data_IF_488433135146
#
_entry.id   IF_488433135146
#
_cell.length_a   1.000
_cell.length_b   1.000
_cell.length_c   1.000
_cell.angle_alpha   90.00
_cell.angle_beta   90.00
_cell.angle_gamma   90.00
#
_symmetry.space_group_name_H-M   'P 1'
#
loop_
_entity.id
_entity.type
_entity.pdbx_description
1 polymer ?
#
# COMPACT_ATOMS: atom_id res chain seq x y z
N UNK A 1 -7.94 -11.03 -12.12
CA UNK A 1 -7.90 -10.15 -11.69
C UNK A 1 -9.43 -9.45 -11.96
N UNK A 2 -9.81 -8.56 -11.68
CA UNK A 2 -11.42 -7.99 -11.68
C UNK A 2 -11.24 -6.61 -12.40
N UNK A 3 -11.10 -6.80 -14.17
CA UNK A 3 -10.69 -5.93 -15.53
C UNK A 3 -11.72 -4.78 -15.27
N UNK A 4 -13.26 -4.57 -14.72
CA UNK A 4 -14.12 -3.50 -14.85
C UNK A 4 -13.27 -2.63 -13.70
N UNK A 5 -13.10 -2.97 -12.39
CA UNK A 5 -12.64 -2.31 -11.17
C UNK A 5 -10.73 -1.97 -11.43
N UNK A 6 -10.04 -2.61 -12.09
CA UNK A 6 -8.77 -2.41 -12.66
C UNK A 6 -9.08 -0.87 -13.61
N UNK A 7 -9.97 -1.15 -14.83
CA UNK A 7 -10.21 -0.38 -15.30
C UNK A 7 -10.70 1.94 -14.63
N UNK A 8 -11.42 1.20 -13.81
CA UNK A 8 -11.81 2.38 -13.05
C UNK A 8 -11.11 2.90 -11.99
N UNK A 9 -9.86 2.07 -11.11
CA UNK A 9 -8.94 2.73 -11.00
C UNK A 9 -8.03 3.76 -11.62
N UNK A 10 -7.75 2.75 -12.84
CA UNK A 10 -6.46 3.76 -13.39
C UNK A 10 -7.17 4.92 -14.12
N UNK A 11 -8.74 5.07 -14.71
CA UNK A 11 -9.26 6.08 -15.07
C UNK A 11 -9.27 7.38 -13.66
N UNK A 12 -9.10 6.79 -12.46
CA UNK A 12 -9.47 7.23 -11.38
C UNK A 12 -8.22 8.26 -11.00
N UNK A 13 -6.95 7.22 -11.19
CA UNK A 13 -5.99 7.39 -11.13
C UNK A 13 -5.00 8.82 -12.23
N UNK A 14 -5.70 8.41 -12.95
CA UNK A 14 -5.40 9.24 -14.47
C UNK A 14 -4.98 11.09 -14.26
N UNK A 15 -3.91 11.62 -14.80
CA UNK A 15 -4.03 13.02 -14.95
C UNK A 15 -4.29 13.99 -13.36
N UNK A 16 -3.73 12.92 -12.10
CA UNK A 16 -3.85 13.45 -10.93
C UNK A 16 -2.33 13.76 -10.63
N UNK A 17 -2.16 14.69 -9.87
CA UNK A 17 -0.93 15.04 -9.31
C UNK A 17 -0.46 13.91 -8.49
N UNK A 18 0.91 14.01 -8.40
CA UNK A 18 1.49 12.92 -6.71
C UNK A 18 1.68 13.35 -5.90
N UNK A 19 1.24 12.85 -4.79
CA UNK A 19 1.20 11.63 -4.81
C UNK A 19 -0.12 10.83 -4.81
N UNK A 20 -0.09 10.01 -5.23
CA UNK A 20 -1.26 8.70 -5.80
C UNK A 20 -1.72 8.02 -4.63
N UNK A 21 -2.33 8.67 -3.77
CA UNK A 21 -2.89 7.67 -2.91
C UNK A 21 -4.19 6.73 -2.63
N UNK A 22 -4.18 5.65 -2.70
CA UNK A 22 -4.95 4.58 -2.66
C UNK A 22 -5.59 4.23 -1.27
N UNK A 23 -6.69 4.30 -0.40
CA UNK A 23 -7.19 3.43 0.48
C UNK A 23 -6.94 1.98 0.27
N UNK A 24 -5.86 0.99 0.58
CA UNK A 24 -5.59 -0.51 1.17
C UNK A 24 -6.24 -1.02 0.71
N UNK A 25 -7.47 -1.01 1.11
CA UNK A 25 -9.11 -1.83 0.57
C UNK A 25 -9.21 -1.78 -0.61
N UNK A 26 -9.22 -0.53 -0.72
CA UNK A 26 -9.73 -0.26 -2.50
C UNK A 26 -8.96 -0.58 -3.37
N UNK A 27 -7.31 -0.91 -3.10
CA UNK A 27 -5.98 -1.42 -3.69
C UNK A 27 -6.40 -2.89 -4.27
N UNK A 28 -6.97 -3.78 -3.09
CA UNK A 28 -6.84 -5.13 -3.08
C UNK A 28 -8.47 -5.54 -3.50
N UNK A 29 -9.21 -4.34 -3.70
CA UNK A 29 -10.78 -4.99 -4.14
C UNK A 29 -10.73 -5.35 -5.73
N UNK A 30 -10.48 -6.47 -5.82
CA UNK A 30 -10.38 -7.30 -7.69
C UNK A 30 -8.97 -6.81 -8.01
N UNK A 31 -8.06 -6.83 -6.83
CA UNK A 31 -6.66 -7.05 -7.02
C UNK A 31 -5.90 -8.79 -7.44
N UNK A 32 -5.71 -9.35 -7.63
CA UNK A 32 -4.85 -10.35 -7.93
C UNK A 32 -3.89 -10.76 -8.48
N UNK A 33 -3.29 -9.55 -9.00
CA UNK A 33 -1.93 -9.12 -9.55
C UNK A 33 -0.42 -9.36 -9.05
N UNK A 34 0.27 -10.32 -8.85
CA UNK A 34 1.49 -10.86 -8.42
C UNK A 34 2.18 -9.66 -8.43
N UNK A 35 1.99 -8.74 -9.69
CA UNK A 35 3.39 -7.64 -10.10
C UNK A 35 2.98 -6.26 -9.19
N UNK A 36 1.84 -5.96 -8.67
CA UNK A 36 0.93 -4.93 -8.61
C UNK A 36 1.79 -4.29 -7.12
N UNK A 37 2.39 -4.77 -6.38
CA UNK A 37 3.35 -4.93 -4.85
C UNK A 37 4.11 -6.16 -4.41
N UNK A 38 5.27 -5.79 -4.12
CA UNK A 38 6.35 -6.87 -3.83
C UNK A 38 6.85 -7.73 -4.64
N UNK A 39 6.78 -7.00 -5.86
CA UNK A 39 6.96 -7.97 -7.21
C UNK A 39 8.44 -8.37 -7.73
N UNK A 40 9.73 -8.13 -6.38
CA UNK A 40 10.87 -8.68 -6.54
C UNK A 40 11.22 -9.82 -5.34
N UNK A 41 9.61 -10.33 -4.83
CA UNK A 41 10.12 -11.01 -3.86
C UNK A 41 10.35 -12.66 -4.81
N UNK A 42 11.32 -13.28 -4.05
CA UNK A 42 11.51 -14.86 -4.47
C UNK A 42 10.40 -15.69 -4.44
N UNK A 43 9.78 -15.62 -3.21
CA UNK A 43 8.75 -16.48 -3.16
C UNK A 43 7.29 -15.49 -2.58
N UNK A 44 6.82 -14.41 -3.44
CA UNK A 44 5.58 -13.54 -3.80
C UNK A 44 4.70 -14.49 -2.86
N UNK A 45 4.20 -14.15 -1.62
CA UNK A 45 3.08 -14.77 -0.82
C UNK A 45 1.70 -15.29 -1.26
N UNK A 46 1.29 -14.10 -2.82
CA UNK A 46 -0.28 -13.76 -3.24
C UNK A 46 -0.56 -12.48 -2.58
N UNK A 47 -1.36 -12.16 -3.70
CA UNK A 47 -1.94 -10.90 -3.24
C UNK A 47 -2.83 -11.05 -2.21
N UNK A 48 -3.82 -12.29 -2.02
CA UNK A 48 -4.79 -12.50 -0.93
C UNK A 48 -4.30 -12.79 0.30
N UNK A 49 -2.68 -12.73 0.50
CA UNK A 49 -2.25 -13.28 1.67
C UNK A 49 -1.86 -11.34 2.69
N UNK A 50 -1.55 -10.60 1.83
CA UNK A 50 -1.33 -8.80 1.52
C UNK A 50 -2.43 -8.55 1.86
N UNK A 51 -3.83 -8.46 1.25
CA UNK A 51 -5.08 -8.04 1.49
C UNK A 51 -5.42 -8.57 3.03
N UNK A 52 -5.31 -9.48 3.25
CA UNK A 52 -5.50 -10.22 4.52
C UNK A 52 -4.81 -9.61 5.81
N UNK A 53 -3.70 -9.47 5.51
CA UNK A 53 -2.76 -8.67 6.56
C UNK A 53 -2.89 -7.20 6.75
N UNK A 54 -3.18 -6.59 5.99
CA UNK A 54 -3.44 -5.32 5.97
C UNK A 54 -5.09 -4.93 6.00
N UNK A 55 -6.46 -5.85 5.79
CA UNK A 55 -7.85 -5.94 6.86
C UNK A 55 -7.43 -6.66 7.94
N UNK A 56 -6.63 -7.29 8.67
CA UNK A 56 -5.98 -7.68 9.87
C UNK A 56 -5.56 -5.95 10.91
N UNK A 57 -4.77 -5.67 9.78
CA UNK A 57 -4.20 -4.35 10.50
C UNK A 57 -5.08 -3.26 10.51
N UNK A 58 -5.77 -3.45 9.43
CA UNK A 58 -6.65 -2.20 9.92
C UNK A 58 -7.96 -2.33 10.76
N UNK A 59 -8.33 -3.63 11.23
CA UNK A 59 -9.15 -3.53 12.41
C UNK A 59 -8.47 -3.18 14.00
N UNK A 60 -7.14 -2.95 14.09
CA UNK A 60 -6.37 -2.37 15.47
C UNK A 60 -6.92 -1.33 15.81
N UNK A 61 -7.14 -0.87 17.28
CA UNK A 61 -7.70 0.40 17.40
C UNK A 61 -6.53 1.29 17.56
N UNK A 62 -5.17 0.78 17.44
CA UNK A 62 -4.31 2.27 17.29
C UNK A 62 -3.96 2.25 15.65
N UNK A 63 -4.61 1.98 14.91
CA UNK A 63 -4.58 2.13 13.27
C UNK A 63 -5.54 3.08 12.47
N UNK A 64 -5.43 4.13 11.90
CA UNK A 64 -6.38 5.32 12.17
C UNK A 64 -6.83 4.98 9.74
N UNK A 65 -5.65 4.58 9.53
CA UNK A 65 -5.74 4.61 8.01
C UNK A 65 -5.17 4.18 7.63
N UNK A 66 -5.06 3.28 6.33
CA UNK A 66 -3.72 2.91 5.32
C UNK A 66 -3.58 2.59 3.72
N UNK A 67 -2.91 3.58 3.10
CA UNK A 67 -3.07 3.96 1.89
C UNK A 67 -1.56 3.00 1.27
N UNK A 68 -2.13 2.39 0.04
CA UNK A 68 -0.91 2.49 -1.08
C UNK A 68 -0.84 3.45 -1.86
N UNK A 69 0.79 3.74 -1.95
CA UNK A 69 0.69 4.61 -2.74
C UNK A 69 1.11 4.34 -4.00
N UNK A 70 0.74 5.07 -5.31
CA UNK A 70 0.81 3.81 -6.61
C UNK A 70 1.87 4.65 -7.30
N UNK A 71 2.39 3.69 -7.67
CA UNK A 71 3.82 4.31 -8.32
C UNK A 71 3.85 4.49 -9.61
N UNK A 72 3.42 3.42 -10.67
CA UNK A 72 2.88 3.64 -11.63
C UNK A 72 1.12 2.89 -11.77
N UNK A 73 0.33 4.37 -12.06
CA UNK A 73 -0.71 3.79 -12.46
C UNK A 73 -1.75 3.67 -13.98
N UNK A 74 -1.20 3.16 -14.45
CA UNK A 74 -0.98 2.44 -15.68
C UNK A 74 0.03 1.62 -16.47
N UNK A 75 0.17 0.43 -15.91
CA UNK A 75 1.59 -0.39 -15.93
C UNK A 75 1.24 -1.30 -17.28
N UNK A 76 -0.25 -0.81 -18.22
CA UNK A 76 -0.52 -1.56 -18.98
C UNK A 76 -1.75 -2.76 -19.02
N UNK A 77 -2.12 -2.85 -19.86
CA UNK A 77 -3.88 -3.50 -20.53
C UNK A 77 -4.18 -4.61 -19.29
N UNK A 78 -2.91 -5.29 -18.74
CA UNK A 78 -3.26 -6.82 -18.29
C UNK A 78 -2.85 -7.14 -16.42
N UNK A 79 -2.64 -5.22 -16.07
CA UNK A 79 -1.21 -5.33 -14.93
C UNK A 79 -2.72 -4.13 -14.07
N UNK A 80 -2.45 -3.97 -12.77
CA UNK A 80 -3.48 -3.48 -11.62
C UNK A 80 -2.23 -2.61 -11.83
N UNK A 81 -2.42 -1.19 -11.58
CA UNK A 81 -1.90 -0.44 -11.16
C UNK A 81 -0.81 -0.84 -9.79
N UNK A 82 0.76 -0.16 -9.78
CA UNK A 82 1.99 -1.03 -8.90
C UNK A 82 2.06 0.17 -7.71
N UNK A 83 1.99 -0.80 -6.55
CA UNK A 83 2.50 0.31 -5.57
C UNK A 83 3.11 -0.78 -4.92
N UNK A 84 4.56 -0.15 -4.67
CA UNK A 84 6.06 -0.14 -3.50
C UNK A 84 5.96 0.50 -2.24
N UNK A 85 5.11 1.02 -1.91
CA UNK A 85 4.84 2.07 -0.77
C UNK A 85 3.57 2.06 -0.15
N UNK A 86 3.78 1.20 1.57
CA UNK A 86 2.69 1.45 2.04
C UNK A 86 2.56 2.56 3.27
N UNK A 87 1.60 3.52 3.24
CA UNK A 87 1.44 4.46 4.59
C UNK A 87 0.86 3.73 5.41
N UNK A 88 0.94 3.70 6.85
CA UNK A 88 -0.02 3.67 7.97
C UNK A 88 0.09 4.63 8.95
N UNK A 89 -1.11 5.08 9.01
CA UNK A 89 -1.44 6.03 9.98
C UNK A 89 -1.88 5.73 11.48
N UNK A 90 -1.62 6.17 12.35
CA UNK A 90 -1.86 5.64 13.98
C UNK A 90 -1.00 5.99 14.95
N UNK A 91 -1.17 5.50 15.98
CA UNK A 91 -0.04 4.83 16.88
C UNK A 91 0.05 3.95 17.22
N UNK A 92 0.33 3.31 16.20
CA UNK A 92 0.72 1.85 16.14
C UNK A 92 2.33 1.79 16.37
N UNK A 93 3.08 0.92 16.62
CA UNK A 93 4.41 0.85 17.07
C UNK A 93 5.14 0.40 15.80
N UNK A 94 6.17 1.09 15.42
CA UNK A 94 7.09 0.05 14.54
C UNK A 94 7.49 -1.44 14.56
N UNK A 95 7.60 -1.86 15.65
CA UNK A 95 8.87 -3.43 16.06
C UNK A 95 6.56 -3.94 15.83
N UNK A 96 5.44 -3.71 16.08
CA UNK A 96 4.40 -4.14 16.12
C UNK A 96 4.43 -4.41 14.37
N UNK A 97 4.18 -2.92 13.83
CA UNK A 97 3.79 -3.13 12.01
C UNK A 97 4.60 -4.20 11.75
N UNK A 98 5.71 -3.68 11.78
CA UNK A 98 7.13 -5.14 11.79
C UNK A 98 6.52 -6.50 11.93
N UNK A 99 6.24 -6.52 13.07
CA UNK A 99 5.85 -8.13 12.87
C UNK A 99 4.47 -8.66 12.65
N UNK A 100 3.79 -7.07 12.06
CA UNK A 100 2.54 -7.58 11.26
C UNK A 100 2.77 -8.09 10.31
N UNK A 101 3.77 -7.17 9.42
CA UNK A 101 3.99 -7.30 8.04
C UNK A 101 4.83 -8.26 7.66
N UNK A 102 5.59 -9.03 8.49
CA UNK A 102 6.84 -9.72 8.52
C UNK A 102 6.40 -10.72 7.41
N UNK A 103 5.36 -11.77 7.35
CA UNK A 103 5.29 -12.54 6.20
C UNK A 103 5.45 -12.06 5.46
N UNK A 104 5.11 -10.74 4.58
CA UNK A 104 5.36 -9.63 3.18
C UNK A 104 6.56 -9.76 2.86
N UNK A 105 7.07 -9.53 3.78
CA UNK A 105 9.01 -9.28 3.47
C UNK A 105 8.95 -8.26 2.91
N UNK A 106 8.38 -6.76 3.57
CA UNK A 106 8.92 -5.75 3.33
C UNK A 106 10.51 -5.39 3.30
N UNK A 107 11.21 -4.80 2.80
CA UNK A 107 12.57 -4.57 3.11
C UNK A 107 12.82 -2.99 3.87
N UNK A 108 12.13 -2.55 3.83
CA UNK A 108 12.19 -1.61 4.95
C UNK A 108 10.24 -0.81 5.76
N UNK A 109 10.31 -0.79 6.84
CA UNK A 109 9.62 -0.68 7.75
C UNK A 109 9.86 0.20 8.63
N UNK A 110 9.50 1.93 8.80
CA UNK A 110 9.90 2.50 9.47
C UNK A 110 8.89 3.56 9.42
N UNK A 111 9.67 5.09 10.47
CA UNK A 111 8.85 6.17 10.51
C UNK A 111 8.75 7.26 9.34
N UNK A 112 7.79 7.75 8.58
CA UNK A 112 8.08 8.26 7.39
C UNK A 112 9.33 9.38 7.36
N UNK A 113 9.34 10.04 8.29
CA UNK A 113 10.79 10.94 8.05
C UNK A 113 12.00 9.68 7.87
N UNK A 114 11.87 8.97 7.63
CA UNK A 114 13.10 8.54 7.08
C UNK A 114 12.80 8.12 5.47
N UNK A 115 11.91 7.92 4.95
CA UNK A 115 11.56 7.42 3.13
C UNK A 115 10.78 8.93 2.54
N UNK A 116 11.86 10.46 2.59
CA UNK A 116 11.60 11.29 1.85
C UNK A 116 9.44 11.33 1.55
N UNK A 117 8.76 11.20 2.36
CA UNK A 117 7.50 10.85 2.37
C UNK A 117 6.93 12.46 1.50
N UNK A 118 6.27 12.76 0.68
CA UNK A 118 5.88 14.14 0.27
C UNK A 118 4.77 14.62 1.46
N UNK A 119 4.98 15.85 1.62
CA UNK A 119 4.45 16.63 2.92
C UNK A 119 2.57 16.64 2.74
N UNK A 120 1.96 16.25 1.67
CA UNK A 120 0.54 15.82 1.65
C UNK A 120 0.51 14.58 1.97
N UNK A 121 0.73 13.55 2.19
CA UNK A 121 0.86 12.53 2.78
C UNK A 121 0.92 12.78 4.42
N UNK A 122 1.25 13.38 4.92
CA UNK A 122 1.90 13.32 6.24
C UNK A 122 0.59 14.68 6.57
N UNK A 123 0.31 15.29 5.66
CA UNK A 123 -1.23 16.13 6.08
C UNK A 123 -2.66 15.94 6.24
N UNK A 124 -2.59 14.37 5.96
CA UNK A 124 -3.91 13.39 5.68
C UNK A 124 -4.76 13.10 6.60
N UNK A 125 -3.83 12.96 7.76
CA UNK A 125 -3.84 12.41 9.08
C UNK A 125 -3.20 13.06 10.34
N UNK A 126 -3.90 14.01 11.15
CA UNK A 126 -3.42 13.99 12.69
C UNK A 126 -2.00 13.49 13.09
N UNK A 127 -2.12 12.06 12.93
CA UNK A 127 -1.70 11.21 13.58
C UNK A 127 0.44 10.90 13.17
N UNK A 128 0.96 10.00 13.89
CA UNK A 128 2.11 9.59 12.81
C UNK A 128 1.57 8.68 11.92
N UNK A 129 3.10 8.68 11.19
CA UNK A 129 2.56 7.68 9.73
C UNK A 129 4.18 6.89 9.83
N UNK A 130 3.75 5.51 9.70
CA UNK A 130 5.00 4.80 9.48
C UNK A 130 4.78 4.46 7.85
N UNK A 131 5.51 3.86 7.33
CA UNK A 131 5.38 3.15 6.05
C UNK A 131 6.48 2.03 5.82
N UNK A 132 5.76 0.75 5.18
CA UNK A 132 6.58 -0.43 4.74
C UNK A 132 6.56 -0.28 2.97
N UNK A 133 7.94 -0.86 2.67
CA UNK A 133 8.31 -0.24 1.57
C UNK A 133 8.69 -1.79 0.96
N UNK A 134 8.80 -1.96 -0.70
CA UNK A 134 9.43 -2.90 -1.18
C UNK A 134 9.93 -2.53 -2.79
N UNK A 135 11.56 -3.13 -2.63
CA UNK A 135 12.36 -2.69 -3.79
C UNK A 135 11.01 -3.81 -5.07
#
# INVERSE_FOLDING_TARGET
MNTPKRNALVEELSGKDEPLLVPIARFFDGNDDLGSIGCNLTEHPGIDVFRKAFAALAQRPDVVAIYAQIAEPDPGADSWPFADTVYVFGSISEGELKAQLARLEPDEVGPASGFNVPPAVTALHPQPVLVAWWD
#
